data_IF_391715276612
#
_entry.id   IF_391715276612
#
_cell.length_a   1.000
_cell.length_b   1.000
_cell.length_c   1.000
_cell.angle_alpha   90.00
_cell.angle_beta   90.00
_cell.angle_gamma   90.00
#
_symmetry.space_group_name_H-M   'P 1'
#
loop_
_entity.id
_entity.type
_entity.pdbx_description
1 polymer ?
#
# COMPACT_ATOMS: atom_id res chain seq x y z
N UNK A 1 71.99 -1.18 17.93
CA UNK A 1 71.30 -0.51 17.03
C UNK A 1 69.90 -2.43 16.70
N UNK A 2 70.47 -3.22 17.31
CA UNK A 2 69.89 -5.06 16.95
C UNK A 2 68.92 -4.49 18.00
N UNK A 3 68.75 -4.10 19.24
CA UNK A 3 67.92 -3.57 20.14
C UNK A 3 66.59 -3.28 20.29
N UNK A 4 66.76 -2.05 19.61
CA UNK A 4 65.86 -1.45 19.34
C UNK A 4 65.13 -2.25 18.44
N UNK A 5 65.31 -2.69 17.40
CA UNK A 5 64.45 -3.65 16.64
C UNK A 5 63.54 -4.55 17.13
N UNK A 6 64.16 -5.30 18.19
CA UNK A 6 63.83 -6.28 18.80
C UNK A 6 62.33 -5.50 19.79
N UNK A 7 62.45 -4.76 20.71
CA UNK A 7 61.76 -3.77 21.38
C UNK A 7 60.33 -3.41 20.30
N UNK A 8 60.74 -2.82 18.92
CA UNK A 8 59.83 -2.09 18.19
C UNK A 8 59.34 -3.28 17.18
N UNK A 9 59.37 -4.23 17.04
CA UNK A 9 58.96 -5.86 16.63
C UNK A 9 58.12 -6.35 17.92
N UNK A 10 58.10 -6.63 18.74
CA UNK A 10 57.42 -6.98 20.22
C UNK A 10 56.61 -6.02 19.90
N UNK A 11 56.33 -5.09 20.17
CA UNK A 11 55.33 -3.66 19.87
C UNK A 11 54.69 -3.90 19.17
N UNK A 12 54.83 -4.28 18.18
CA UNK A 12 53.94 -4.28 17.00
C UNK A 12 53.57 -5.68 16.76
N UNK A 13 53.62 -6.70 17.51
CA UNK A 13 53.54 -7.79 17.10
C UNK A 13 52.23 -7.89 18.24
N UNK A 14 52.59 -7.36 19.98
CA UNK A 14 51.32 -7.37 20.86
C UNK A 14 50.15 -6.48 20.47
N UNK A 15 50.35 -4.71 19.49
CA UNK A 15 48.83 -4.23 19.01
C UNK A 15 48.41 -5.04 18.00
N UNK A 16 48.74 -6.49 17.24
CA UNK A 16 47.85 -7.52 16.53
C UNK A 16 47.36 -8.36 17.30
N UNK A 17 48.14 -8.58 18.50
CA UNK A 17 46.79 -9.68 19.12
C UNK A 17 45.97 -9.19 20.08
N UNK A 18 46.63 -7.14 20.62
CA UNK A 18 45.26 -7.02 21.14
C UNK A 18 44.10 -5.97 20.47
N UNK A 19 44.40 -6.21 19.34
CA UNK A 19 43.17 -5.67 18.09
C UNK A 19 42.95 -6.83 17.47
N UNK A 20 42.35 -7.74 17.98
CA UNK A 20 41.53 -9.26 17.51
C UNK A 20 40.81 -8.77 16.39
N UNK A 21 41.15 -8.26 14.96
CA UNK A 21 40.42 -8.39 14.19
C UNK A 21 39.52 -9.44 13.68
N UNK A 22 38.77 -10.01 14.50
CA UNK A 22 38.16 -11.10 13.95
C UNK A 22 36.98 -10.87 12.88
N UNK A 23 37.78 -11.09 11.71
CA UNK A 23 36.57 -10.62 10.78
C UNK A 23 35.38 -11.46 10.73
N UNK A 24 34.23 -11.32 10.28
CA UNK A 24 33.42 -11.95 10.18
C UNK A 24 33.32 -13.37 9.24
N UNK A 25 33.18 -14.11 9.77
CA UNK A 25 33.28 -15.43 8.96
C UNK A 25 32.51 -15.24 7.77
N UNK A 26 32.98 -16.23 6.62
CA UNK A 26 32.04 -16.27 5.61
C UNK A 26 30.88 -17.48 5.54
N UNK A 27 31.30 -17.79 6.13
CA UNK A 27 30.57 -19.53 6.66
C UNK A 27 29.07 -18.18 7.61
N UNK A 28 29.28 -17.49 8.71
CA UNK A 28 28.67 -16.73 9.18
C UNK A 28 27.76 -16.22 8.34
N UNK A 29 28.26 -15.38 7.19
CA UNK A 29 27.31 -14.32 6.20
C UNK A 29 26.60 -15.46 5.51
N UNK A 30 27.11 -16.71 5.45
CA UNK A 30 26.26 -17.76 4.25
C UNK A 30 24.80 -17.86 5.24
N UNK A 31 24.82 -18.52 6.20
CA UNK A 31 24.06 -18.77 7.39
C UNK A 31 23.03 -17.84 7.25
N UNK A 32 23.81 -16.95 6.94
CA UNK A 32 22.16 -15.36 7.37
C UNK A 32 21.66 -15.15 6.29
N UNK A 33 22.38 -15.72 5.25
CA UNK A 33 21.63 -15.18 3.81
C UNK A 33 20.47 -16.01 3.35
N UNK A 34 20.87 -17.83 3.98
CA UNK A 34 20.33 -18.64 3.72
C UNK A 34 18.76 -18.64 4.69
N UNK A 35 18.85 -18.20 5.72
CA UNK A 35 18.29 -17.85 6.88
C UNK A 35 16.92 -16.67 5.79
N UNK A 36 17.67 -15.68 5.70
CA UNK A 36 16.88 -14.54 5.49
C UNK A 36 16.24 -15.27 3.74
N UNK A 37 16.88 -16.45 3.21
CA UNK A 37 16.30 -16.82 2.03
C UNK A 37 14.85 -17.48 1.76
N UNK A 38 15.06 -18.03 3.59
CA UNK A 38 13.75 -18.98 3.90
C UNK A 38 12.39 -18.44 4.06
N UNK A 39 12.91 -16.95 4.64
CA UNK A 39 12.11 -15.89 5.16
C UNK A 39 11.42 -15.07 4.33
N UNK A 40 12.46 -14.82 3.22
CA UNK A 40 12.00 -14.12 2.16
C UNK A 40 11.17 -14.70 1.27
N UNK A 41 11.35 -16.40 0.96
CA UNK A 41 10.41 -17.06 0.05
C UNK A 41 8.89 -17.62 0.79
N UNK A 42 8.81 -17.04 2.34
CA UNK A 42 7.06 -17.33 2.57
C UNK A 42 6.72 -15.99 2.75
N UNK A 43 7.34 -15.02 3.12
CA UNK A 43 6.94 -13.70 3.05
C UNK A 43 6.25 -13.01 2.05
N UNK A 44 6.78 -13.10 0.81
CA UNK A 44 6.54 -12.64 -0.68
C UNK A 44 4.87 -12.83 -1.28
N UNK A 45 4.78 -14.14 -1.15
CA UNK A 45 3.11 -15.02 -1.57
C UNK A 45 2.51 -14.12 -0.20
N UNK A 46 2.40 -13.93 1.04
CA UNK A 46 1.26 -13.35 2.02
C UNK A 46 1.79 -11.91 1.97
N UNK A 47 2.56 -11.13 1.70
CA UNK A 47 2.60 -10.03 1.61
C UNK A 47 2.10 -9.42 0.41
N UNK A 48 1.85 -10.39 -0.55
CA UNK A 48 1.21 -9.97 -1.92
C UNK A 48 -0.40 -10.38 -1.95
N UNK A 49 -1.02 -10.97 -1.49
CA UNK A 49 -2.37 -11.02 -1.08
C UNK A 49 -2.50 -9.95 0.30
N UNK A 50 -1.87 -9.66 1.24
CA UNK A 50 -2.06 -8.52 2.28
C UNK A 50 -2.31 -7.53 1.20
N UNK A 51 -1.71 -6.80 0.53
CA UNK A 51 -1.87 -6.35 -0.47
C UNK A 51 -2.59 -5.32 -1.56
N UNK A 52 -2.66 -6.71 -2.34
CA UNK A 52 -4.35 -7.24 -2.90
C UNK A 52 -5.67 -7.03 -2.50
N UNK A 53 -5.29 -7.53 -1.44
CA UNK A 53 -7.02 -6.93 0.00
C UNK A 53 -6.89 -5.80 0.13
N UNK A 54 -6.08 -5.02 0.76
CA UNK A 54 -5.68 -3.93 1.35
C UNK A 54 -6.62 -2.93 0.18
N UNK A 55 -6.04 -3.12 -0.98
CA UNK A 55 -6.34 -2.25 -2.32
C UNK A 55 -7.73 -2.39 -2.60
N UNK A 56 -8.36 -3.56 -2.38
CA UNK A 56 -9.63 -3.97 -2.54
C UNK A 56 -10.41 -3.10 -1.31
N UNK A 57 -9.92 -3.57 -0.38
CA UNK A 57 -11.02 -2.80 0.80
C UNK A 57 -10.71 -0.77 0.68
N UNK A 58 -9.17 -0.24 -0.03
CA UNK A 58 -9.66 1.22 -0.37
C UNK A 58 -10.16 1.59 -1.00
N UNK A 59 -10.52 0.66 -2.57
CA UNK A 59 -11.38 0.88 -3.27
C UNK A 59 -13.07 0.81 -3.04
N UNK A 60 -13.07 -0.17 -2.10
CA UNK A 60 -14.59 -0.21 -1.19
C UNK A 60 -14.60 0.81 -0.38
N UNK A 61 -13.49 1.62 0.08
CA UNK A 61 -14.00 2.47 1.15
C UNK A 61 -14.03 4.09 0.34
N UNK A 62 -13.20 3.96 -0.78
CA UNK A 62 -13.19 5.50 -1.56
C UNK A 62 -14.79 5.43 -2.49
N UNK A 63 -15.22 4.06 -3.04
CA UNK A 63 -16.47 4.33 -3.59
C UNK A 63 -17.58 4.02 -2.40
N UNK A 64 -18.00 3.74 -1.45
CA UNK A 64 -18.49 4.47 0.08
C UNK A 64 -18.59 5.86 0.19
N UNK A 65 -17.34 6.10 0.16
CA UNK A 65 -16.98 7.80 0.95
C UNK A 65 -17.61 8.72 -0.19
N UNK A 66 -17.27 8.35 -1.54
CA UNK A 66 -17.71 8.80 -2.65
C UNK A 66 -19.62 8.95 -2.76
N UNK A 67 -19.69 7.92 -2.77
CA UNK A 67 -21.25 7.50 -2.02
C UNK A 67 -22.21 8.71 -1.05
N UNK A 68 -21.19 8.30 -0.09
CA UNK A 68 -21.59 9.60 0.68
C UNK A 68 -22.45 11.05 0.57
N UNK A 69 -20.54 11.61 0.40
CA UNK A 69 -20.56 12.88 -0.41
C UNK A 69 -21.11 13.06 -1.73
N UNK A 70 -21.46 12.29 -2.08
CA UNK A 70 -22.97 12.50 -3.36
C UNK A 70 -24.01 12.61 -2.98
N UNK A 71 -24.39 12.00 -1.80
CA UNK A 71 -25.70 11.93 -1.28
C UNK A 71 -25.97 12.78 -0.13
N UNK A 72 -24.95 13.72 0.48
CA UNK A 72 -25.04 14.81 1.06
C UNK A 72 -25.46 15.99 0.02
N UNK A 73 -24.74 15.92 -1.20
CA UNK A 73 -24.48 16.89 -2.19
C UNK A 73 -25.82 17.04 -2.63
N UNK A 74 -26.13 16.10 -3.27
CA UNK A 74 -28.08 15.31 -3.42
C UNK A 74 -28.63 16.07 -2.32
N UNK A 75 -28.79 15.61 -0.71
CA UNK A 75 -29.18 16.52 -0.11
C UNK A 75 -28.92 18.45 -0.14
N UNK A 76 -28.59 18.95 0.02
CA UNK A 76 -28.12 20.45 0.09
C UNK A 76 -28.52 21.35 -1.20
N UNK A 77 -28.55 20.63 -2.48
CA UNK A 77 -29.42 20.89 -3.36
C UNK A 77 -30.19 20.11 -3.95
N UNK A 78 -31.75 20.50 -3.93
CA UNK A 78 -32.75 19.85 -4.65
C UNK A 78 -33.27 19.91 -6.01
N UNK A 79 -32.85 20.56 -6.39
CA UNK A 79 -32.64 21.18 -7.76
C UNK A 79 -31.09 21.06 -8.75
N UNK A 80 -31.17 19.41 -9.70
CA UNK A 80 -29.80 19.13 -9.83
C UNK A 80 -28.56 19.38 -9.61
N UNK A 81 -27.88 18.66 -8.51
CA UNK A 81 -26.23 18.58 -8.22
C UNK A 81 -25.46 17.94 -9.78
N UNK A 82 -24.51 18.47 -9.48
CA UNK A 82 -23.50 17.99 -10.89
C UNK A 82 -23.00 17.09 -9.41
N UNK A 83 -23.50 15.73 -8.84
CA UNK A 83 -22.46 15.08 -7.77
C UNK A 83 -20.96 14.52 -8.32
N UNK A 84 -20.58 14.93 -9.37
CA UNK A 84 -19.06 14.93 -9.97
C UNK A 84 -18.34 15.22 -9.18
N UNK A 85 -18.40 16.42 -8.83
CA UNK A 85 -17.41 16.98 -7.69
C UNK A 85 -16.91 16.58 -6.47
N UNK A 86 -18.22 16.32 -5.91
CA UNK A 86 -18.01 15.52 -4.61
C UNK A 86 -17.87 14.06 -4.58
N UNK A 87 -17.70 13.54 -5.47
CA UNK A 87 -17.68 12.05 -5.49
C UNK A 87 -16.11 12.00 -6.22
N UNK A 88 -15.48 12.75 -7.31
CA UNK A 88 -14.11 12.95 -7.80
C UNK A 88 -13.20 13.30 -6.15
N UNK A 89 -13.49 13.93 -5.40
CA UNK A 89 -12.86 14.58 -3.93
C UNK A 89 -12.23 13.18 -3.57
N UNK A 90 -13.31 12.53 -3.40
CA UNK A 90 -13.07 10.76 -2.49
C UNK A 90 -11.51 9.98 -3.24
N UNK A 91 -11.29 10.54 -4.36
CA UNK A 91 -10.46 9.92 -4.86
C UNK A 91 -8.57 9.86 -4.23
N UNK A 92 -8.14 8.70 -3.87
CA UNK A 92 -6.47 9.21 -3.07
C UNK A 92 -5.64 8.10 -3.97
N UNK A 93 -4.60 8.17 -4.03
CA UNK A 93 -3.25 6.89 -4.09
C UNK A 93 -3.63 6.26 -4.94
N UNK A 94 -3.99 7.14 -6.13
CA UNK A 94 -4.21 6.15 -7.76
C UNK A 94 -5.64 5.80 -7.87
N UNK A 95 -6.70 5.91 -7.18
CA UNK A 95 -8.21 5.56 -7.28
C UNK A 95 -8.72 7.21 -7.30
N UNK A 96 -8.99 7.15 -8.59
CA UNK A 96 -10.14 7.22 -9.20
C UNK A 96 -11.44 7.10 -8.48
N UNK A 97 -12.02 8.27 -8.66
CA UNK A 97 -13.86 8.11 -8.20
C UNK A 97 -14.65 8.70 -9.11
N UNK A 98 -15.50 7.86 -9.74
CA UNK A 98 -16.92 9.00 -10.12
C UNK A 98 -18.49 8.38 -9.92
N UNK A 99 -19.16 9.56 -10.17
CA UNK A 99 -20.25 9.30 -9.88
C UNK A 99 -20.49 8.89 -11.29
N UNK A 100 -21.74 7.30 -11.19
CA UNK A 100 -22.36 6.71 -11.93
C UNK A 100 -23.89 7.00 -11.68
N UNK A 101 -24.62 7.28 -12.40
CA UNK A 101 -26.21 7.45 -12.28
C UNK A 101 -26.46 5.95 -13.01
N UNK A 102 -26.78 5.09 -12.70
CA UNK A 102 -27.40 3.85 -13.41
C UNK A 102 -28.48 4.55 -14.40
N UNK A 103 -28.64 3.45 -15.23
CA UNK A 103 -29.08 4.02 -16.65
C UNK A 103 -30.61 4.49 -16.61
N UNK A 104 -30.63 5.78 -16.86
CA UNK A 104 -31.67 6.60 -16.84
C UNK A 104 -31.29 7.37 -16.02
N UNK A 105 -31.70 8.55 -16.59
CA UNK A 105 -30.82 10.38 -15.66
C UNK A 105 -31.94 10.92 -14.58
N UNK A 106 -32.33 9.94 -13.86
CA UNK A 106 -33.26 10.11 -12.29
C UNK A 106 -32.31 10.97 -11.41
N UNK A 107 -32.60 12.02 -11.28
CA UNK A 107 -32.44 13.08 -10.31
C UNK A 107 -32.73 12.26 -8.68
N UNK A 108 -32.58 11.34 -8.76
CA UNK A 108 -33.37 11.07 -7.37
C UNK A 108 -32.08 9.75 -6.46
N UNK A 109 -31.92 10.10 -5.26
CA UNK A 109 -31.05 9.34 -5.09
C UNK A 109 -31.10 7.92 -4.72
N UNK A 110 -32.16 7.44 -4.75
CA UNK A 110 -32.08 6.03 -4.94
C UNK A 110 -31.54 5.18 -5.75
N UNK A 111 -30.93 6.37 -7.12
CA UNK A 111 -30.48 5.40 -7.96
C UNK A 111 -28.99 6.01 -8.17
N UNK A 112 -28.16 6.45 -7.00
CA UNK A 112 -27.21 7.01 -6.85
C UNK A 112 -26.35 5.97 -7.00
N UNK A 113 -25.01 6.43 -7.80
CA UNK A 113 -24.14 4.78 -7.62
C UNK A 113 -22.76 5.67 -8.07
N UNK A 114 -21.76 4.72 -7.27
CA UNK A 114 -20.66 5.85 -7.07
C UNK A 114 -19.13 4.50 -7.77
N UNK A 115 -18.22 5.19 -8.39
CA UNK A 115 -17.79 4.12 -8.67
C UNK A 115 -16.45 4.47 -7.86
N UNK A 116 -14.99 3.78 -7.99
CA UNK A 116 -13.97 3.62 -7.35
C UNK A 116 -13.18 2.87 -8.56
N UNK A 117 -11.67 3.15 -8.81
CA UNK A 117 -10.96 2.52 -9.82
C UNK A 117 -9.67 2.70 -9.34
N UNK A 118 -8.98 2.08 -9.47
CA UNK A 118 -7.21 1.77 -9.46
C UNK A 118 -6.67 1.61 -10.54
N UNK A 119 -7.66 1.56 -11.42
CA UNK A 119 -7.09 1.29 -13.46
C UNK A 119 -7.33 -0.27 -13.96
N UNK A 120 -7.33 -1.01 -13.06
CA UNK A 120 -7.41 -2.28 -13.57
C UNK A 120 -8.85 -2.91 -12.41
N UNK A 121 -9.29 -2.62 -11.70
CA UNK A 121 -10.35 -3.29 -10.52
C UNK A 121 -11.14 -1.87 -10.22
N UNK A 122 -12.61 -2.03 -10.65
CA UNK A 122 -13.58 -1.14 -10.13
C UNK A 122 -14.77 -1.54 -9.43
N UNK A 123 -14.60 -0.35 -8.29
CA UNK A 123 -15.58 -0.93 -7.03
C UNK A 123 -17.07 -0.01 -7.10
N UNK A 124 -18.33 -0.32 -6.96
CA UNK A 124 -19.33 0.64 -6.92
C UNK A 124 -20.10 0.50 -5.55
N UNK A 125 -20.31 1.70 -4.96
CA UNK A 125 -21.42 2.06 -3.87
C UNK A 125 -22.36 2.90 -4.00
N UNK A 126 -23.43 2.88 -3.41
CA UNK A 126 -24.31 3.84 -3.23
C UNK A 126 -26.10 2.82 -3.33
N UNK A 127 -27.03 3.85 -3.13
CA UNK A 127 -28.20 2.80 -3.14
C UNK A 127 -28.68 2.43 -4.64
N UNK A 128 -27.65 3.07 -5.56
CA UNK A 128 -27.93 2.23 -7.04
C UNK A 128 -27.09 0.93 -7.21
N UNK A 129 -25.93 0.74 -6.60
CA UNK A 129 -25.26 -0.45 -6.71
C UNK A 129 -25.91 -1.48 -6.67
N UNK A 130 -25.30 -2.50 -7.09
CA UNK A 130 -25.80 -4.05 -6.78
C UNK A 130 -25.06 -4.66 -5.59
N UNK A 131 -25.63 -5.34 -5.03
CA UNK A 131 -25.20 -6.30 -3.47
C UNK A 131 -23.79 -6.86 -3.77
N UNK A 132 -22.81 -6.25 -3.31
CA UNK A 132 -21.33 -6.49 -3.48
C UNK A 132 -20.41 -5.52 -4.33
N UNK A 133 -21.20 -4.45 -5.04
CA UNK A 133 -20.26 -3.08 -5.33
C UNK A 133 -19.97 -3.84 -6.69
N UNK A 134 -20.61 -4.43 -7.23
CA UNK A 134 -19.86 -5.47 -8.64
C UNK A 134 -20.37 -4.64 -9.82
N UNK A 135 -21.31 -3.80 -9.91
CA UNK A 135 -21.68 -2.49 -10.81
C UNK A 135 -22.70 -2.17 -10.04
N UNK A 136 -23.20 -1.05 -10.92
CA UNK A 136 -24.61 0.05 -11.02
C UNK A 136 -25.30 -0.93 -12.00
#
# INVERSE_FOLDING_TARGET
>A
MRATIHNYLEAAKARREENGEKGFSLIELIIVVVILGILVAIAIPIFSNIQAQAQLNALNAAAANGATAAAAAFADTPASPTPTEAAASAGSNGITTALVTSAGNSTDVSNVCVSATDGTTTRYAGPGAAAGGASC
#
